data_IF_616489838682
#
_entry.id   IF_616489838682
#
_cell.length_a   1.000
_cell.length_b   1.000
_cell.length_c   1.000
_cell.angle_alpha   90.00
_cell.angle_beta   90.00
_cell.angle_gamma   90.00
#
_symmetry.space_group_name_H-M   'P 1'
#
loop_
_entity.id
_entity.type
_entity.pdbx_description
1 polymer ?
#
# COMPACT_ATOMS: atom_id res chain seq x y z
N UNK A 1 -14.81 -7.65 15.01
CA UNK A 1 -13.95 -8.33 13.65
C UNK A 1 -14.91 -8.19 12.48
N UNK A 2 -14.85 -7.95 11.24
CA UNK A 2 -15.19 -7.70 9.96
C UNK A 2 -15.51 -9.31 9.45
N UNK A 3 -16.35 -9.62 9.11
CA UNK A 3 -16.64 -10.86 8.19
C UNK A 3 -16.20 -10.87 6.61
N UNK A 4 -14.96 -10.82 6.53
CA UNK A 4 -14.21 -10.33 4.85
C UNK A 4 -14.19 -11.58 4.13
N UNK A 5 -15.48 -11.66 3.05
CA UNK A 5 -15.87 -12.68 2.10
C UNK A 5 -14.67 -12.97 1.07
N UNK A 6 -14.32 -12.16 0.76
CA UNK A 6 -13.46 -11.30 -0.33
C UNK A 6 -11.86 -10.78 -0.46
N UNK A 7 -11.44 -10.61 0.81
CA UNK A 7 -10.22 -9.64 0.97
C UNK A 7 -9.29 -9.65 -0.40
N UNK A 8 -8.68 -8.49 -0.49
CA UNK A 8 -7.43 -8.28 -2.05
C UNK A 8 -6.14 -9.17 -1.32
N UNK A 9 -6.03 -10.31 -2.57
CA UNK A 9 -4.89 -10.40 -2.41
C UNK A 9 -3.62 -9.90 -2.38
N UNK A 10 -2.66 -10.47 -1.58
CA UNK A 10 -1.43 -9.42 -1.54
C UNK A 10 -0.54 -8.49 -3.21
N UNK A 11 -0.51 -9.49 -4.22
CA UNK A 11 0.06 -9.02 -5.28
C UNK A 11 -1.19 -8.17 -5.72
N UNK A 12 -2.52 -7.87 -5.79
CA UNK A 12 -3.11 -7.06 -6.33
C UNK A 12 -3.27 -5.94 -5.54
N UNK A 13 -3.51 -6.16 -4.10
CA UNK A 13 -2.55 -4.77 -3.39
C UNK A 13 -1.47 -3.68 -3.74
N UNK A 14 -0.59 -4.88 -4.26
CA UNK A 14 0.53 -3.90 -4.99
C UNK A 14 0.49 -3.44 -5.88
N UNK A 15 -0.24 -4.20 -6.68
CA UNK A 15 -0.18 -3.80 -8.27
C UNK A 15 -1.17 -2.62 -7.95
N UNK A 16 -1.89 -2.44 -7.30
CA UNK A 16 -3.09 -0.99 -7.09
C UNK A 16 -2.10 -0.04 -6.79
N UNK A 17 -1.08 -0.03 -5.77
CA UNK A 17 -0.38 0.36 -5.57
C UNK A 17 0.10 1.19 -6.62
N UNK A 18 0.84 0.13 -7.18
CA UNK A 18 1.69 0.52 -8.07
C UNK A 18 1.08 1.87 -9.31
N UNK A 19 0.13 1.47 -9.54
CA UNK A 19 -0.99 1.99 -10.84
C UNK A 19 -1.17 3.13 -10.20
N UNK A 20 -1.79 3.21 -9.08
CA UNK A 20 -2.32 4.27 -8.43
C UNK A 20 -1.78 5.35 -7.53
N UNK A 21 -1.11 4.73 -6.44
CA UNK A 21 -0.76 5.40 -5.70
C UNK A 21 0.95 5.93 -5.91
N UNK A 22 1.46 5.11 -6.25
CA UNK A 22 3.26 4.80 -6.18
C UNK A 22 2.99 6.60 -7.39
N UNK A 23 2.48 6.35 -8.34
CA UNK A 23 2.59 8.02 -9.49
C UNK A 23 2.43 9.48 -8.75
N UNK A 24 1.72 9.43 -7.73
CA UNK A 24 1.36 10.33 -6.96
C UNK A 24 2.86 10.64 -6.22
N UNK A 25 3.04 9.58 -5.41
CA UNK A 25 4.43 9.68 -4.90
C UNK A 25 5.52 10.32 -5.40
N UNK A 26 5.83 9.79 -6.88
CA UNK A 26 6.92 10.04 -7.76
C UNK A 26 6.96 11.40 -8.28
N UNK A 27 5.25 12.35 -8.12
CA UNK A 27 5.44 13.48 -8.29
C UNK A 27 5.79 14.23 -7.60
N UNK A 28 5.19 14.24 -6.26
CA UNK A 28 5.07 15.17 -4.73
C UNK A 28 6.50 14.79 -4.26
N UNK A 29 7.48 13.95 -4.35
CA UNK A 29 8.94 13.89 -3.62
C UNK A 29 9.95 13.17 -4.39
N UNK A 30 9.88 13.08 -5.71
CA UNK A 30 10.61 12.43 -6.08
C UNK A 30 10.90 12.85 -7.76
N UNK A 31 10.77 13.98 -7.36
CA UNK A 31 11.00 14.97 -8.84
C UNK A 31 12.44 15.16 -9.31
N UNK A 32 13.26 14.86 -8.03
CA UNK A 32 14.93 14.79 -8.91
C UNK A 32 15.10 13.45 -9.33
N UNK A 33 14.35 12.40 -9.54
CA UNK A 33 14.66 11.13 -10.36
C UNK A 33 14.81 10.04 -9.38
N UNK A 34 15.03 10.48 -8.13
CA UNK A 34 15.81 9.19 -7.15
C UNK A 34 14.32 9.13 -6.58
N UNK A 35 14.41 7.48 -5.81
CA UNK A 35 13.18 7.15 -4.92
C UNK A 35 13.30 7.85 -3.67
N UNK A 36 12.14 7.94 -3.17
CA UNK A 36 11.92 8.56 -1.72
C UNK A 36 11.38 7.04 -1.05
N UNK A 37 12.30 6.02 -0.30
CA UNK A 37 11.53 5.04 0.22
C UNK A 37 11.13 5.27 1.57
N UNK A 38 11.49 6.13 2.47
CA UNK A 38 10.96 6.46 3.55
C UNK A 38 9.06 6.73 3.16
N UNK A 39 8.91 7.48 2.02
CA UNK A 39 7.56 8.13 1.69
C UNK A 39 6.88 6.83 1.19
N UNK A 40 7.40 6.01 0.05
CA UNK A 40 6.49 5.34 -0.40
C UNK A 40 6.18 3.96 0.75
N UNK A 41 7.14 3.96 1.82
CA UNK A 41 6.60 3.12 2.94
C UNK A 41 5.52 3.85 4.03
N UNK A 42 5.68 5.27 4.42
CA UNK A 42 4.46 5.44 4.90
C UNK A 42 3.10 5.53 3.81
N UNK A 43 3.56 5.88 3.10
CA UNK A 43 2.72 5.73 1.93
C UNK A 43 1.21 4.85 1.57
N UNK A 44 2.48 3.66 1.72
CA UNK A 44 1.91 1.91 2.12
C UNK A 44 1.13 1.65 3.00
N UNK A 45 1.24 1.97 4.46
CA UNK A 45 1.04 1.95 5.66
C UNK A 45 0.34 2.91 5.50
N UNK A 46 -0.13 3.66 5.40
CA UNK A 46 -1.36 4.39 5.73
C UNK A 46 -2.69 3.82 4.08
N UNK A 47 -2.05 3.69 3.28
CA UNK A 47 -3.05 2.74 2.33
C UNK A 47 -3.41 1.29 2.53
N UNK A 48 -2.61 0.51 3.32
CA UNK A 48 -3.51 -0.41 3.59
C UNK A 48 -4.18 -0.42 4.72
N UNK A 49 -3.46 0.71 5.78
CA UNK A 49 -4.70 0.73 7.12
C UNK A 49 -6.14 1.87 6.62
N UNK A 50 -6.22 2.43 5.59
CA UNK A 50 -7.44 2.83 4.92
C UNK A 50 -8.28 1.53 4.32
N UNK A 51 -7.45 0.29 3.78
CA UNK A 51 -8.13 -0.64 2.93
C UNK A 51 -8.72 -1.45 4.35
N UNK A 52 -8.00 -1.51 5.25
CA UNK A 52 -8.50 -2.12 6.64
C UNK A 52 -9.44 -1.74 7.45
N UNK A 53 -9.80 -0.70 7.61
CA UNK A 53 -10.43 0.09 8.05
C UNK A 53 -11.86 0.25 6.89
N UNK A 54 -11.92 0.01 5.78
CA UNK A 54 -12.96 0.01 5.15
C UNK A 54 -13.09 -1.56 5.03
N UNK A 55 -12.71 -2.17 5.66
CA UNK A 55 -12.76 -3.83 5.43
C UNK A 55 -12.47 -4.64 3.83
N UNK A 56 -11.43 -4.05 3.56
CA UNK A 56 -11.15 -4.67 2.06
C UNK A 56 -10.03 -5.63 2.49
N UNK A 57 -9.10 -5.68 3.40
CA UNK A 57 -8.55 -6.65 3.99
C UNK A 57 -8.65 -6.86 5.65
N UNK A 58 -7.90 -7.80 5.67
CA UNK A 58 -8.48 -8.39 7.34
C UNK A 58 -7.40 -7.84 8.01
N UNK A 59 -7.87 -7.81 9.57
CA UNK A 59 -6.69 -7.47 10.46
C UNK A 59 -5.30 -7.97 10.56
N UNK A 60 -5.44 -9.17 10.04
CA UNK A 60 -4.30 -10.32 9.86
C UNK A 60 -3.35 -9.98 8.44
N UNK A 61 -4.18 -9.36 7.83
CA UNK A 61 -3.30 -8.95 6.51
C UNK A 61 -2.67 -7.63 6.75
N UNK A 62 -3.30 -6.58 7.43
CA UNK A 62 -2.68 -5.71 7.82
C UNK A 62 -1.63 -5.75 8.27
N UNK A 63 -1.66 -6.57 9.50
CA UNK A 63 -0.32 -6.89 10.58
C UNK A 63 0.99 -7.71 10.01
N UNK A 64 0.38 -8.47 9.39
CA UNK A 64 1.47 -9.16 8.14
C UNK A 64 2.16 -9.00 7.25
N UNK A 65 1.26 -8.43 6.26
CA UNK A 65 1.74 -8.01 5.34
C UNK A 65 2.88 -7.53 5.26
N UNK A 66 3.97 -7.30 4.57
CA UNK A 66 5.44 -6.95 4.10
C UNK A 66 4.67 -5.54 3.26
N UNK A 67 5.94 -4.38 3.11
CA UNK A 67 5.95 -3.72 2.18
C UNK A 67 6.18 -4.39 0.44
N UNK A 68 5.35 -3.21 -0.37
CA UNK A 68 5.64 -4.24 -1.74
C UNK A 68 7.38 -3.76 -2.27
N UNK A 69 8.29 -4.00 -3.26
CA UNK A 69 9.32 -3.57 -3.59
C UNK A 69 9.39 -2.24 -4.08
N UNK A 70 8.34 -1.78 -4.45
CA UNK A 70 8.58 -0.52 -4.87
C UNK A 70 8.66 0.15 -3.46
N UNK A 71 8.47 -0.18 -2.71
CA UNK A 71 8.58 0.93 -1.37
C UNK A 71 10.19 0.70 -0.36
N UNK A 72 10.81 -0.55 -0.93
CA UNK A 72 12.07 -0.91 -0.57
C UNK A 72 13.11 -0.58 -0.98
#
# INVERSE_FOLDING_TARGET
MRDISNPILFTDACDQFEAEILPFIQEQYEQDGEPDWPARREAWNNWTDMLCKDGLISDWQYNNWSHPRCCD
#
